data_IF_521191537518
#
_entry.id   IF_521191537518
#
_cell.length_a   1.000
_cell.length_b   1.000
_cell.length_c   1.000
_cell.angle_alpha   90.00
_cell.angle_beta   90.00
_cell.angle_gamma   90.00
#
_symmetry.space_group_name_H-M   'P 1'
#
loop_
_entity.id
_entity.type
_entity.pdbx_description
1 polymer ?
#
# COMPACT_ATOMS: atom_id res chain seq x y z
N UNK A 1 -2.92 21.13 -0.39
CA UNK A 1 -2.20 20.15 1.16
C UNK A 1 -3.18 18.93 1.20
N UNK A 2 -4.17 19.20 0.83
CA UNK A 2 -5.13 17.40 1.04
C UNK A 2 -4.43 16.54 0.20
N UNK A 3 -4.29 17.27 -1.34
CA UNK A 3 -3.82 16.60 -2.69
C UNK A 3 -2.65 15.53 -2.13
N UNK A 4 -1.49 16.36 -1.32
CA UNK A 4 -0.15 15.78 -1.20
C UNK A 4 -0.75 14.64 0.24
N UNK A 5 -1.29 14.54 0.97
CA UNK A 5 -1.16 13.97 1.91
C UNK A 5 -2.77 14.37 3.06
N UNK A 6 -3.28 13.31 3.01
CA UNK A 6 -4.80 13.37 3.75
C UNK A 6 -4.68 13.43 5.49
N UNK A 7 -3.15 13.87 5.98
CA UNK A 7 -3.24 14.22 7.23
C UNK A 7 -2.99 15.45 7.22
N UNK A 8 -3.08 16.33 5.94
CA UNK A 8 -3.70 17.81 6.42
C UNK A 8 -4.71 18.08 6.75
N UNK A 9 -5.86 17.44 6.94
CA UNK A 9 -7.00 17.46 7.70
C UNK A 9 -6.78 17.70 9.01
N UNK A 10 -6.00 16.75 9.51
CA UNK A 10 -5.66 16.80 11.33
C UNK A 10 -4.67 18.44 11.07
N UNK A 11 -4.06 18.77 10.10
CA UNK A 11 -3.42 20.40 10.88
C UNK A 11 -4.12 21.27 10.41
N UNK A 12 -5.44 21.02 9.84
CA UNK A 12 -6.73 22.02 9.77
C UNK A 12 -7.49 21.94 10.69
N UNK A 13 -7.56 20.53 10.99
CA UNK A 13 -8.65 20.36 12.50
C UNK A 13 -7.85 20.67 13.68
N UNK A 14 -6.94 20.62 13.85
CA UNK A 14 -5.89 21.15 15.73
C UNK A 14 -6.28 22.94 15.20
N UNK A 15 -6.19 23.53 14.01
CA UNK A 15 -5.86 24.94 13.88
C UNK A 15 -7.18 25.47 14.40
N UNK A 16 -8.36 24.66 13.93
CA UNK A 16 -9.43 25.14 14.61
C UNK A 16 -10.27 24.74 15.97
N UNK A 17 -9.18 23.90 16.28
CA UNK A 17 -9.45 23.63 17.91
C UNK A 17 -8.58 24.54 18.44
N UNK A 18 -7.53 25.08 18.43
CA UNK A 18 -6.84 25.97 18.53
C UNK A 18 -7.96 27.68 18.68
N UNK A 19 -8.68 28.04 17.73
CA UNK A 19 -9.17 28.91 17.93
C UNK A 19 -10.86 28.40 17.12
N UNK A 20 -11.69 28.25 18.21
CA UNK A 20 -12.93 27.75 17.64
C UNK A 20 -13.72 29.18 17.36
N UNK A 21 -13.29 30.35 17.66
CA UNK A 21 -13.60 32.03 17.02
C UNK A 21 -13.59 31.32 15.58
N UNK A 22 -12.87 30.69 14.65
CA UNK A 22 -12.77 30.48 13.60
C UNK A 22 -14.59 30.09 12.83
N UNK A 23 -15.11 29.61 13.51
CA UNK A 23 -16.32 28.44 13.00
C UNK A 23 -17.62 29.88 13.14
N UNK A 24 -16.97 31.00 13.80
CA UNK A 24 -18.03 32.55 13.52
C UNK A 24 -17.53 33.06 12.26
N UNK A 25 -16.67 33.08 11.58
CA UNK A 25 -16.14 33.97 10.44
C UNK A 25 -16.82 33.44 9.28
N UNK A 26 -17.68 34.50 8.63
CA UNK A 26 -18.00 33.62 7.17
C UNK A 26 -17.30 33.50 6.12
N UNK A 27 -15.97 33.98 6.37
CA UNK A 27 -14.80 34.12 5.42
C UNK A 27 -14.04 33.13 5.58
N UNK A 28 -14.01 32.28 6.79
CA UNK A 28 -13.71 30.77 7.56
C UNK A 28 -14.47 29.55 6.35
N UNK A 29 -15.91 29.60 6.29
CA UNK A 29 -16.50 28.94 5.48
C UNK A 29 -16.72 28.91 4.25
N UNK A 30 -16.49 30.52 3.68
CA UNK A 30 -15.86 30.62 1.82
C UNK A 30 -15.01 30.06 1.85
N UNK A 31 -14.10 29.92 2.32
CA UNK A 31 -12.65 29.03 1.90
C UNK A 31 -12.87 28.01 2.46
N UNK A 32 -13.79 27.26 3.22
CA UNK A 32 -13.98 25.99 3.35
C UNK A 32 -14.74 25.26 2.08
N UNK A 33 -15.80 26.02 1.91
CA UNK A 33 -16.64 26.24 0.76
C UNK A 33 -15.75 25.86 -0.84
N UNK A 34 -14.73 26.29 -1.54
CA UNK A 34 -13.77 27.20 -2.11
C UNK A 34 -12.86 25.86 -2.07
N UNK A 35 -12.08 25.20 -0.93
CA UNK A 35 -11.21 24.44 -0.88
C UNK A 35 -12.11 22.93 -1.15
N UNK A 36 -13.41 22.67 -0.32
CA UNK A 36 -14.46 21.73 -1.48
C UNK A 36 -14.61 21.48 -2.69
N UNK A 37 -14.55 22.68 -3.08
CA UNK A 37 -14.95 22.86 -4.77
C UNK A 37 -13.52 22.12 -5.33
N UNK A 38 -12.61 22.81 -4.54
CA UNK A 38 -11.22 22.26 -5.37
C UNK A 38 -11.11 20.59 -5.24
N UNK A 39 -11.76 19.84 -4.28
CA UNK A 39 -11.40 18.56 -4.37
C UNK A 39 -12.45 17.50 -4.86
N UNK A 40 -13.29 18.54 -5.45
CA UNK A 40 -14.74 17.47 -6.21
C UNK A 40 -13.47 16.57 -7.32
N UNK A 41 -12.85 16.86 -8.32
CA UNK A 41 -12.33 16.00 -9.21
C UNK A 41 -11.40 15.47 -8.13
N UNK A 42 -10.96 14.99 -7.21
CA UNK A 42 -10.53 14.23 -6.33
C UNK A 42 -11.08 13.17 -5.93
N UNK A 43 -12.33 13.92 -5.51
CA UNK A 43 -13.74 12.87 -4.65
C UNK A 43 -14.25 11.59 -6.23
N UNK A 44 -14.33 12.50 -7.27
CA UNK A 44 -15.07 11.88 -8.28
C UNK A 44 -14.02 10.67 -8.81
N UNK A 45 -12.74 11.04 -8.61
CA UNK A 45 -11.48 9.91 -8.65
C UNK A 45 -11.82 9.18 -8.06
N UNK A 46 -11.52 8.87 -6.90
CA UNK A 46 -11.82 8.13 -5.67
C UNK A 46 -13.03 7.36 -5.69
N UNK A 47 -14.07 7.64 -6.23
CA UNK A 47 -15.53 7.02 -6.74
C UNK A 47 -15.42 6.58 -7.28
N UNK A 48 -14.73 6.70 -8.97
CA UNK A 48 -14.57 5.41 -10.17
C UNK A 48 -13.49 4.97 -9.63
N UNK A 49 -12.65 4.94 -8.83
CA UNK A 49 -12.34 3.65 -8.71
C UNK A 49 -12.20 2.74 -7.04
N UNK A 50 -13.26 2.73 -7.01
CA UNK A 50 -13.36 2.15 -5.57
C UNK A 50 -13.01 2.61 -4.46
N UNK A 51 -12.91 3.97 -4.30
CA UNK A 51 -12.03 4.48 -3.04
C UNK A 51 -11.01 3.80 -2.30
N UNK A 52 -9.79 3.60 -3.44
CA UNK A 52 -8.50 2.91 -2.64
C UNK A 52 -7.97 3.61 -1.80
N UNK A 53 -7.44 4.98 -1.32
CA UNK A 53 -6.83 4.99 -0.59
C UNK A 53 -7.93 5.34 1.26
N UNK A 54 -9.10 5.47 0.98
CA UNK A 54 -9.96 4.92 2.29
C UNK A 54 -9.58 3.43 2.50
N UNK A 55 -10.21 2.77 1.23
CA UNK A 55 -9.82 1.29 1.60
C UNK A 55 -8.59 0.68 2.50
N UNK A 56 -7.45 1.52 2.08
CA UNK A 56 -5.52 1.04 2.16
C UNK A 56 -5.49 1.41 3.93
N UNK A 57 -6.24 3.03 3.98
CA UNK A 57 -6.24 3.62 5.31
C UNK A 57 -6.99 2.95 6.30
N UNK A 58 -8.43 2.47 6.29
CA UNK A 58 -9.41 2.08 7.23
C UNK A 58 -9.85 0.64 7.49
N UNK A 59 -9.32 0.06 5.96
CA UNK A 59 -9.78 -1.65 6.28
C UNK A 59 -7.99 -2.41 6.22
N UNK A 60 -7.63 -2.12 5.23
CA UNK A 60 -6.22 -3.35 5.07
C UNK A 60 -5.10 -2.65 6.19
N UNK A 61 -5.24 -1.62 6.94
CA UNK A 61 -3.98 -1.59 7.99
C UNK A 61 -4.86 -1.78 8.95
N UNK A 62 -6.23 -2.25 9.01
CA UNK A 62 -6.43 -2.07 10.40
C UNK A 62 -6.53 -3.85 10.72
N UNK A 63 -5.36 -3.67 11.36
CA UNK A 63 -4.70 -5.47 12.03
C UNK A 63 -5.39 -5.93 13.54
N UNK A 64 -6.15 -5.25 14.08
CA UNK A 64 -6.72 -5.27 15.52
C UNK A 64 -5.33 -4.38 16.57
N UNK A 65 -5.64 -4.83 17.93
CA UNK A 65 -4.45 -4.39 18.99
C UNK A 65 -3.61 -5.38 18.66
N UNK A 66 -2.07 -4.81 18.44
CA UNK A 66 -1.19 -5.37 19.06
C UNK A 66 0.19 -4.44 19.37
N UNK A 67 -0.22 -5.21 20.47
CA UNK A 67 1.38 -4.04 21.68
C UNK A 67 2.59 -3.85 20.86
N UNK A 68 2.93 -5.06 19.90
CA UNK A 68 4.39 -4.31 18.93
C UNK A 68 4.21 -3.32 18.69
N UNK A 69 3.18 -2.48 17.44
CA UNK A 69 2.86 -1.66 17.04
C UNK A 69 3.19 -0.36 17.76
N UNK A 70 2.43 -0.63 19.44
CA UNK A 70 2.58 0.60 20.07
C UNK A 70 3.71 0.61 20.99
N UNK A 71 4.91 -0.69 21.08
CA UNK A 71 6.08 -0.15 21.26
C UNK A 71 7.25 0.05 20.25
N UNK A 72 6.59 -0.60 19.36
CA UNK A 72 7.54 0.40 17.96
C UNK A 72 7.45 2.18 18.51
N UNK A 73 6.48 2.44 18.60
CA UNK A 73 5.97 4.06 17.73
C UNK A 73 6.72 4.92 19.09
N UNK A 74 7.35 4.68 20.10
CA UNK A 74 7.80 5.66 20.78
C UNK A 74 8.97 5.90 20.19
N UNK A 75 10.15 4.97 19.84
CA UNK A 75 11.47 4.76 19.59
C UNK A 75 11.28 5.22 18.07
N UNK A 76 10.24 5.24 17.38
CA UNK A 76 9.92 5.59 16.12
C UNK A 76 9.91 7.08 16.11
N UNK A 77 9.26 8.30 16.92
CA UNK A 77 9.36 9.46 16.90
C UNK A 77 10.80 9.89 17.58
N UNK A 78 11.57 8.90 18.47
CA UNK A 78 12.47 9.44 18.55
C UNK A 78 13.49 9.68 17.60
N UNK A 79 13.19 8.26 16.47
CA UNK A 79 14.45 8.80 15.43
C UNK A 79 14.12 9.98 14.46
N UNK A 80 12.77 9.68 14.37
CA UNK A 80 12.16 11.18 13.64
C UNK A 80 12.56 12.37 13.66
N UNK A 81 12.19 12.50 15.17
CA UNK A 81 12.51 14.33 15.36
C UNK A 81 13.99 14.26 16.40
N UNK A 82 14.40 13.06 16.50
CA UNK A 82 15.92 13.30 17.55
C UNK A 82 15.75 13.68 18.94
N UNK A 83 16.01 12.67 19.76
CA UNK A 83 16.03 12.51 21.11
C UNK A 83 16.29 14.15 21.37
N UNK A 84 17.03 14.63 21.29
CA UNK A 84 17.94 16.13 21.66
C UNK A 84 16.47 17.26 21.72
N UNK A 85 16.05 17.04 20.07
CA UNK A 85 14.86 18.22 20.22
C UNK A 85 13.68 17.70 20.42
N UNK A 86 13.04 16.43 20.71
CA UNK A 86 12.03 16.13 21.23
C UNK A 86 12.31 16.37 22.72
N UNK A 87 13.48 16.69 23.61
CA UNK A 87 13.96 16.44 25.00
C UNK A 87 13.23 18.35 25.15
N UNK A 88 14.20 19.14 23.94
CA UNK A 88 14.04 20.55 24.14
C UNK A 88 12.23 21.04 23.79
N UNK A 89 11.50 20.32 23.04
CA UNK A 89 9.88 20.25 22.90
C UNK A 89 9.13 20.03 24.14
N UNK A 90 9.46 19.19 24.58
CA UNK A 90 8.89 18.68 26.37
C UNK A 90 9.00 19.79 26.97
N UNK A 91 10.13 20.18 27.18
CA UNK A 91 10.34 21.25 28.36
C UNK A 91 10.31 22.27 27.91
N UNK A 92 9.72 22.96 26.45
CA UNK A 92 9.55 24.14 26.02
C UNK A 92 7.77 24.03 26.62
N UNK A 93 7.64 22.89 26.49
CA UNK A 93 5.76 23.00 26.00
C UNK A 93 5.09 22.59 27.73
N UNK A 94 6.08 21.96 28.39
CA UNK A 94 5.37 21.75 29.69
C UNK A 94 5.99 23.10 30.83
N UNK A 95 7.25 23.95 30.56
CA UNK A 95 7.38 25.04 31.26
C UNK A 95 7.14 26.59 30.77
N UNK A 96 6.41 26.66 29.11
CA UNK A 96 6.10 27.43 28.67
C UNK A 96 4.39 27.86 28.72
N UNK A 97 3.90 28.64 29.17
CA UNK A 97 2.33 28.36 28.50
C UNK A 97 2.66 29.12 27.18
N UNK A 98 1.80 29.19 26.57
CA UNK A 98 1.84 29.68 25.01
C UNK A 98 1.44 31.36 24.98
N UNK A 99 2.45 31.99 24.62
CA UNK A 99 1.57 33.48 24.36
C UNK A 99 1.04 34.09 24.01
N UNK A 100 0.71 33.72 22.40
CA UNK A 100 -0.91 34.18 22.07
C UNK A 100 -1.70 32.49 20.96
N UNK A 101 -2.51 32.98 20.11
CA UNK A 101 -3.08 32.06 19.52
C UNK A 101 -1.94 31.37 18.46
N UNK A 102 -1.31 32.21 17.77
CA UNK A 102 -0.49 31.59 17.16
C UNK A 102 0.47 30.01 17.71
N UNK A 103 0.99 30.64 18.72
CA UNK A 103 2.18 29.78 19.44
C UNK A 103 1.00 28.71 19.92
N UNK A 104 -0.19 28.64 20.34
CA UNK A 104 -1.23 27.67 20.94
C UNK A 104 -1.73 27.13 20.03
N UNK A 105 -2.16 27.16 18.61
CA UNK A 105 -1.87 26.37 17.25
C UNK A 105 -0.72 25.27 17.57
N UNK A 106 0.35 26.39 17.29
CA UNK A 106 1.67 25.32 17.02
C UNK A 106 1.87 24.25 18.10
N UNK A 107 1.26 23.94 19.26
CA UNK A 107 1.67 23.19 20.57
C UNK A 107 0.29 22.30 20.32
N UNK A 108 -0.64 22.83 19.86
CA UNK A 108 -1.92 21.74 19.66
C UNK A 108 -1.75 21.25 18.47
N UNK A 109 -1.33 21.32 17.40
CA UNK A 109 -0.44 20.37 16.32
C UNK A 109 0.81 19.73 16.74
N UNK A 110 1.78 20.22 17.63
CA UNK A 110 2.68 19.15 17.99
C UNK A 110 2.17 18.04 18.77
N UNK A 111 1.52 18.29 19.99
CA UNK A 111 0.83 17.36 20.64
C UNK A 111 -0.35 16.88 19.92
N UNK A 112 -1.26 16.84 19.16
CA UNK A 112 -2.45 16.24 18.56
C UNK A 112 -1.85 15.16 17.51
N UNK A 113 -0.64 15.67 16.70
CA UNK A 113 -0.34 14.59 15.77
C UNK A 113 0.29 13.43 16.87
N UNK A 114 1.09 13.76 18.16
CA UNK A 114 1.86 12.48 18.45
C UNK A 114 0.94 12.06 19.00
N UNK A 115 -0.07 12.46 19.86
CA UNK A 115 -1.26 12.02 20.58
C UNK A 115 -2.22 10.83 19.84
N UNK A 116 -3.30 11.74 18.75
CA UNK A 116 -4.03 11.19 17.38
C UNK A 116 -2.51 9.83 16.76
N UNK A 117 -1.61 9.84 16.71
CA UNK A 117 -0.73 8.26 16.07
C UNK A 117 -0.56 7.99 17.00
N UNK A 118 -0.50 8.29 18.22
CA UNK A 118 -0.23 6.93 19.47
C UNK A 118 -1.57 6.32 19.20
N UNK A 119 -2.76 7.17 19.35
CA UNK A 119 -3.82 6.20 19.26
C UNK A 119 -4.30 4.85 18.10
N UNK A 120 -3.71 5.65 17.04
CA UNK A 120 -3.99 4.73 16.03
C UNK A 120 -2.92 3.32 15.80
N UNK A 121 -1.74 3.74 16.55
CA UNK A 121 -0.83 2.68 16.95
C UNK A 121 -1.43 1.44 17.55
N UNK A 122 -2.32 1.58 18.72
CA UNK A 122 -3.43 0.54 18.94
C UNK A 122 -3.71 -0.28 17.95
N UNK A 123 -4.26 0.03 16.94
CA UNK A 123 -4.89 -0.42 15.92
C UNK A 123 -3.74 -0.92 14.43
N UNK A 124 -2.58 -0.52 14.74
CA UNK A 124 -1.79 -0.99 13.68
C UNK A 124 -0.67 -0.52 13.29
N UNK A 125 0.50 -0.44 12.33
CA UNK A 125 1.81 -0.27 12.31
C UNK A 125 1.65 1.55 11.92
N UNK A 126 2.08 2.19 12.54
CA UNK A 126 2.16 3.57 12.18
C UNK A 126 3.82 3.98 11.59
N UNK A 127 3.79 4.19 10.41
CA UNK A 127 4.45 5.01 9.48
C UNK A 127 5.47 5.66 10.26
N UNK A 128 6.74 6.00 10.89
CA UNK A 128 7.60 6.68 11.38
C UNK A 128 6.89 8.57 10.55
N UNK A 129 7.12 8.56 9.20
CA UNK A 129 7.46 9.76 8.74
C UNK A 129 5.89 10.52 8.37
N UNK A 130 4.82 9.49 8.97
CA UNK A 130 3.70 10.36 9.28
C UNK A 130 3.18 11.54 10.11
N UNK A 131 4.17 11.71 11.42
CA UNK A 131 4.33 12.59 12.25
C UNK A 131 5.31 13.66 11.84
N UNK A 132 5.96 13.58 10.59
CA UNK A 132 6.68 14.74 10.44
C UNK A 132 6.34 16.24 9.77
N UNK A 133 4.46 16.44 9.55
CA UNK A 133 4.10 17.31 9.70
C UNK A 133 4.70 18.31 11.11
N UNK A 134 4.58 17.94 11.88
CA UNK A 134 4.87 18.69 13.20
C UNK A 134 6.34 18.89 13.66
N UNK A 135 7.51 18.71 12.20
CA UNK A 135 8.66 19.08 12.15
C UNK A 135 8.84 20.91 11.98
N UNK A 136 7.79 21.40 11.31
CA UNK A 136 7.42 22.77 10.95
C UNK A 136 7.22 23.79 11.80
N UNK A 137 5.71 23.07 12.51
CA UNK A 137 5.77 23.99 14.15
C UNK A 137 6.63 24.06 15.32
N UNK A 138 7.39 22.42 15.41
CA UNK A 138 8.51 22.03 16.41
C UNK A 138 9.47 23.17 16.43
N UNK A 139 9.91 23.57 15.27
CA UNK A 139 11.19 24.24 14.56
C UNK A 139 11.09 25.81 14.72
N UNK A 140 10.04 26.25 14.20
CA UNK A 140 9.22 27.52 14.67
C UNK A 140 9.25 27.80 16.37
N UNK A 141 8.55 26.98 17.11
CA UNK A 141 8.14 26.79 18.64
C UNK A 141 10.04 27.31 19.12
N UNK A 142 10.56 26.31 18.36
CA UNK A 142 12.09 26.10 19.38
C UNK A 142 12.77 27.39 18.79
N UNK A 143 12.79 27.85 17.40
CA UNK A 143 13.67 29.02 17.18
C UNK A 143 13.59 30.74 17.79
N UNK A 144 11.59 30.29 18.34
CA UNK A 144 11.35 31.40 18.57
C UNK A 144 11.96 31.20 20.46
N UNK A 145 11.34 30.63 20.90
CA UNK A 145 12.42 30.20 22.18
C UNK A 145 13.52 30.38 22.76
N UNK A 146 14.39 29.70 21.40
CA UNK A 146 15.71 30.44 21.64
C UNK A 146 16.22 31.95 21.57
N UNK A 147 15.35 32.62 21.23
CA UNK A 147 15.61 34.06 21.15
C UNK A 147 14.91 34.72 22.40
N UNK A 148 13.97 34.07 23.50
CA UNK A 148 13.76 34.32 24.75
C UNK A 148 14.07 34.03 25.91
N UNK A 149 14.75 32.88 25.55
CA UNK A 149 15.16 31.75 26.90
C UNK A 149 16.85 31.71 26.94
N UNK A 150 17.98 32.04 27.15
CA UNK A 150 18.73 31.56 27.28
C UNK A 150 19.22 30.05 27.75
N UNK A 151 18.55 29.37 28.17
CA UNK A 151 18.75 28.17 28.93
C UNK A 151 18.15 27.27 27.43
N UNK A 152 17.43 27.42 26.49
CA UNK A 152 16.91 27.17 25.52
C UNK A 152 17.87 27.31 24.06
N UNK A 153 18.50 28.38 24.16
CA UNK A 153 19.34 28.44 23.25
C UNK A 153 20.68 27.79 23.43
N UNK A 154 21.30 28.14 24.74
CA UNK A 154 22.77 27.11 24.94
C UNK A 154 22.42 25.66 25.08
N UNK A 155 21.15 25.05 25.61
CA UNK A 155 20.59 23.75 24.99
C UNK A 155 21.28 23.40 23.42
N UNK A 156 20.39 24.12 22.92
CA UNK A 156 20.05 23.99 21.21
C UNK A 156 21.72 23.91 20.75
N UNK A 157 22.38 24.79 21.38
CA UNK A 157 23.72 25.58 20.41
C UNK A 157 24.60 24.09 20.97
N UNK A 158 24.50 23.71 22.41
CA UNK A 158 24.96 22.57 22.52
C UNK A 158 24.80 20.84 22.10
N UNK A 159 24.13 20.88 21.05
CA UNK A 159 23.24 19.80 20.45
C UNK A 159 22.80 19.47 18.92
N UNK A 160 22.87 20.92 18.49
CA UNK A 160 22.84 21.21 17.09
C UNK A 160 24.04 20.12 16.58
N UNK A 161 25.40 20.60 16.65
CA UNK A 161 26.35 19.71 16.09
C UNK A 161 26.56 18.12 16.34
N UNK A 162 26.12 17.94 17.13
CA UNK A 162 26.13 16.22 17.87
C UNK A 162 24.65 15.64 17.06
N UNK A 163 23.79 16.24 16.91
CA UNK A 163 22.32 15.96 16.15
C UNK A 163 23.29 15.66 14.71
N UNK A 164 23.65 16.73 14.19
CA UNK A 164 23.65 16.70 12.89
C UNK A 164 25.19 15.61 12.34
N UNK A 165 25.71 15.11 12.92
CA UNK A 165 26.88 14.47 13.09
C UNK A 165 26.16 13.07 12.92
N UNK A 166 25.16 12.80 13.93
CA UNK A 166 24.27 12.05 14.21
C UNK A 166 23.14 11.63 13.05
N UNK A 167 23.03 12.37 12.06
CA UNK A 167 22.21 11.93 11.13
C UNK A 167 22.84 11.72 9.70
N UNK A 168 24.34 12.42 9.72
CA UNK A 168 25.06 12.29 9.07
C UNK A 168 25.58 10.55 8.71
N UNK A 169 26.00 10.66 10.02
CA UNK A 169 26.97 9.19 10.18
C UNK A 169 25.57 7.74 10.36
N UNK A 170 24.00 8.39 10.24
CA UNK A 170 22.81 7.39 9.61
C UNK A 170 23.09 6.98 8.85
N UNK A 171 22.81 8.31 7.50
CA UNK A 171 22.92 8.76 5.94
C UNK A 171 24.28 8.11 5.79
N UNK A 172 25.50 7.83 5.83
CA UNK A 172 27.10 6.70 5.62
C UNK A 172 26.46 5.67 5.85
N UNK A 173 25.55 5.03 7.29
CA UNK A 173 25.63 3.90 7.45
C UNK A 173 24.39 3.11 6.15
N UNK A 174 23.23 4.46 5.92
CA UNK A 174 22.56 3.24 5.40
C UNK A 174 23.29 3.08 3.53
N UNK A 175 24.47 4.01 3.42
CA UNK A 175 24.94 3.75 2.15
C UNK A 175 26.15 2.01 2.44
N UNK A 176 26.72 2.07 3.78
CA UNK A 176 27.61 0.86 3.28
C UNK A 176 26.56 -0.45 3.55
N UNK A 177 27.27 -1.57 2.26
CA UNK A 177 26.85 -3.17 2.53
C UNK A 177 27.14 -3.82 4.00
N UNK A 178 26.90 -3.41 5.02
CA UNK A 178 26.80 -3.84 6.02
C UNK A 178 25.96 -5.43 6.29
N UNK A 179 26.16 -6.53 6.11
CA UNK A 179 25.09 -7.66 6.57
C UNK A 179 24.05 -7.32 7.48
N UNK A 180 24.49 -6.80 8.51
CA UNK A 180 23.82 -6.60 9.74
C UNK A 180 22.62 -5.46 9.18
N UNK A 181 22.92 -4.83 8.69
CA UNK A 181 21.56 -3.81 8.28
C UNK A 181 21.31 -3.82 6.75
N UNK A 182 21.39 -4.63 6.03
CA UNK A 182 21.63 -4.73 4.98
C UNK A 182 19.74 -5.08 4.17
N UNK A 183 19.16 -5.12 5.28
CA UNK A 183 17.47 -5.03 4.66
C UNK A 183 17.17 -3.24 4.88
N UNK A 184 17.93 -2.98 5.99
CA UNK A 184 17.92 -1.51 5.84
C UNK A 184 18.25 -0.38 4.90
N UNK A 185 19.27 -0.90 4.03
CA UNK A 185 20.70 -0.21 3.59
C UNK A 185 20.25 -0.55 1.87
N UNK A 186 20.62 0.27 1.27
CA UNK A 186 20.72 0.33 -0.37
C UNK A 186 21.77 0.02 -0.69
N UNK A 187 23.09 -0.38 0.33
CA UNK A 187 24.02 -1.17 -0.33
C UNK A 187 23.64 -2.46 -1.19
N UNK A 188 24.70 -2.65 -2.06
CA UNK A 188 24.64 -3.86 -2.73
C UNK A 188 23.02 -4.00 -4.16
N UNK A 189 22.38 -3.10 -3.84
CA UNK A 189 21.36 -3.18 -4.50
C UNK A 189 21.29 -2.65 -6.14
N UNK A 190 22.31 -1.51 -6.36
CA UNK A 190 22.18 -0.85 -7.42
C UNK A 190 22.93 -2.24 -8.74
N UNK A 191 23.89 -3.16 -7.63
CA UNK A 191 24.81 -4.01 -8.61
C UNK A 191 23.78 -5.23 -8.93
N UNK A 192 22.61 -5.75 -7.92
CA UNK A 192 21.72 -6.47 -7.97
C UNK A 192 20.46 -6.35 -8.99
N UNK A 193 20.81 -5.04 -9.50
CA UNK A 193 19.42 -4.26 -10.53
C UNK A 193 20.13 -4.56 -11.88
N UNK A 194 21.75 -4.16 -11.45
CA UNK A 194 22.47 -3.93 -13.14
C UNK A 194 22.78 -5.12 -13.46
N UNK A 195 23.05 -6.25 -12.28
CA UNK A 195 22.75 -7.45 -13.24
C UNK A 195 21.88 -8.28 -14.05
N UNK A 196 20.36 -8.12 -13.68
CA UNK A 196 19.23 -7.91 -13.45
C UNK A 196 18.90 -7.09 -15.10
N UNK A 197 19.23 -6.00 -15.44
CA UNK A 197 19.56 -5.05 -16.88
C UNK A 197 19.85 -5.97 -17.58
N UNK A 198 21.38 -6.32 -16.93
CA UNK A 198 22.07 -6.98 -18.05
C UNK A 198 21.28 -8.74 -18.65
N UNK A 199 20.64 -9.53 -17.75
CA UNK A 199 20.05 -10.11 -18.07
C UNK A 199 19.07 -10.28 -19.07
N UNK A 200 18.11 -9.23 -18.63
CA UNK A 200 16.66 -8.80 -19.52
C UNK A 200 16.86 -7.81 -20.50
N UNK A 201 18.91 -7.81 -20.79
CA UNK A 201 18.96 -6.88 -21.83
C UNK A 201 18.08 -5.42 -22.48
N UNK A 202 17.45 -5.60 -23.94
CA UNK A 202 16.66 -4.61 -24.23
C UNK A 202 14.99 -5.39 -23.94
N UNK A 203 14.81 -6.21 -23.51
CA UNK A 203 13.46 -6.43 -23.15
C UNK A 203 12.65 -5.50 -22.01
N UNK A 204 11.53 -5.09 -21.97
CA UNK A 204 11.28 -4.44 -20.77
C UNK A 204 11.13 -5.54 -19.37
N UNK A 205 10.90 -4.74 -18.67
CA UNK A 205 11.09 -6.28 -17.13
C UNK A 205 9.80 -5.81 -16.15
N UNK A 206 9.59 -6.98 -15.95
CA UNK A 206 7.84 -6.77 -15.45
C UNK A 206 8.33 -8.04 -13.60
N UNK A 207 7.86 -6.90 -13.10
CA UNK A 207 7.93 -7.75 -11.25
C UNK A 207 6.23 -8.20 -11.22
N UNK A 208 6.30 -9.23 -10.42
CA UNK A 208 5.30 -9.44 -9.35
C UNK A 208 5.08 -8.78 -8.24
N UNK A 209 3.72 -8.81 -7.48
CA UNK A 209 3.61 -7.77 -6.39
C UNK A 209 3.73 -6.57 -6.74
N UNK A 210 4.30 -5.93 -5.18
CA UNK A 210 4.09 -4.30 -5.31
C UNK A 210 5.18 -3.66 -5.92
N UNK A 211 4.86 -1.99 -5.91
CA UNK A 211 5.83 -0.65 -6.71
C UNK A 211 7.12 -1.13 -6.31
N UNK A 212 8.10 -1.37 -5.50
CA UNK A 212 9.17 -1.07 -4.52
C UNK A 212 10.15 -1.69 -5.57
N UNK A 213 10.06 -2.67 -6.01
CA UNK A 213 11.09 -3.59 -6.91
C UNK A 213 11.09 -2.50 -8.49
N UNK A 214 9.98 -2.88 -9.30
CA UNK A 214 10.08 -1.98 -10.67
C UNK A 214 10.92 -0.49 -10.28
N UNK A 215 10.67 0.21 -9.29
CA UNK A 215 10.51 1.45 -8.56
C UNK A 215 12.33 1.69 -8.23
N UNK A 216 12.24 0.87 -7.97
CA UNK A 216 13.95 0.75 -7.44
C UNK A 216 14.91 0.27 -8.89
N UNK A 217 14.66 -0.61 -9.74
CA UNK A 217 15.45 -0.89 -10.78
C UNK A 217 15.48 -0.02 -12.06
N UNK A 218 14.04 0.75 -12.05
CA UNK A 218 13.86 2.03 -13.43
C UNK A 218 14.82 3.05 -12.64
N UNK A 219 14.84 3.17 -10.86
CA UNK A 219 16.15 4.26 -10.32
C UNK A 219 17.52 3.89 -10.44
N UNK A 220 17.79 2.64 -10.53
CA UNK A 220 19.05 2.35 -10.80
C UNK A 220 19.61 2.08 -12.19
N UNK A 221 18.79 1.85 -13.23
CA UNK A 221 19.07 1.33 -14.53
C UNK A 221 18.63 2.03 -15.44
N UNK A 222 17.85 3.19 -15.04
CA UNK A 222 17.13 4.11 -16.16
C UNK A 222 16.09 3.50 -16.94
N UNK A 223 16.08 2.44 -16.76
CA UNK A 223 14.82 1.34 -17.66
C UNK A 223 13.68 1.73 -17.09
N UNK A 224 11.89 1.29 -18.07
CA UNK A 224 10.94 1.04 -17.40
C UNK A 224 10.96 -0.34 -17.15
N UNK A 225 10.70 -0.28 -15.96
CA UNK A 225 9.60 -1.53 -15.49
C UNK A 225 8.04 -1.38 -14.96
N UNK A 226 7.69 -2.49 -14.66
CA UNK A 226 6.06 -2.58 -14.03
C UNK A 226 5.98 -3.68 -13.06
N UNK A 227 4.81 -3.61 -12.27
CA UNK A 227 4.58 -4.60 -11.60
C UNK A 227 3.32 -4.65 -11.90
N UNK A 228 2.87 -6.02 -11.93
CA UNK A 228 1.72 -7.17 -11.89
C UNK A 228 1.36 -7.05 -10.46
N UNK A 229 -0.02 -6.85 -10.38
CA UNK A 229 -0.74 -6.76 -8.38
C UNK A 229 -1.41 -8.20 -8.59
N UNK A 230 -1.66 -8.85 -7.36
CA UNK A 230 -2.49 -10.04 -7.19
C UNK A 230 -3.39 -9.88 -6.06
N UNK A 231 -4.11 -11.11 -5.91
CA UNK A 231 -4.83 -10.34 -4.53
C UNK A 231 -3.66 -10.81 -3.31
N UNK A 232 -2.61 -11.15 -3.57
CA UNK A 232 -1.75 -11.32 -2.37
C UNK A 232 -1.27 -9.70 -2.54
N UNK A 233 -1.09 -8.94 -2.82
CA UNK A 233 -0.40 -7.85 -2.75
C UNK A 233 -1.29 -6.56 -3.12
N UNK A 234 -1.05 -5.42 -2.56
CA UNK A 234 -1.87 -4.32 -2.69
C UNK A 234 -2.64 -3.75 -4.30
N UNK A 235 -3.26 -2.80 -4.87
CA UNK A 235 -3.55 -2.36 -6.13
C UNK A 235 -2.25 -1.17 -5.47
N UNK A 236 -1.38 -0.84 -6.89
CA UNK A 236 -0.88 0.49 -6.74
C UNK A 236 -0.72 1.25 -8.22
N UNK A 237 -0.56 2.33 -8.22
CA UNK A 237 -0.55 3.02 -9.14
C UNK A 237 -0.25 2.62 -10.81
N UNK A 238 0.46 1.21 -10.87
CA UNK A 238 0.46 0.83 -11.96
C UNK A 238 -0.34 0.03 -12.47
N UNK A 239 -1.17 -0.70 -11.52
CA UNK A 239 -3.04 -0.96 -12.09
C UNK A 239 -3.73 0.14 -11.95
N UNK A 240 -3.49 1.05 -11.04
CA UNK A 240 -4.56 1.81 -11.58
C UNK A 240 -4.75 2.67 -12.92
N UNK A 241 -3.45 3.46 -13.78
CA UNK A 241 -2.64 3.38 -14.90
C UNK A 241 -2.66 2.56 -16.26
N UNK A 242 -3.18 1.48 -15.77
CA UNK A 242 -3.25 -0.10 -16.55
C UNK A 242 -1.75 -0.03 -17.38
N UNK A 243 -0.66 0.01 -16.92
CA UNK A 243 0.86 0.26 -17.31
C UNK A 243 1.22 -0.96 -18.40
N UNK A 244 0.36 -2.29 -17.44
CA UNK A 244 0.51 -3.46 -18.44
C UNK A 244 -0.22 -3.85 -19.66
N UNK A 245 -1.06 -2.80 -20.50
CA UNK A 245 -1.52 -2.33 -21.55
C UNK A 245 -0.12 -2.44 -22.68
N UNK A 246 0.82 -1.81 -22.56
CA UNK A 246 1.74 -1.31 -23.13
C UNK A 246 2.87 -2.67 -23.28
N UNK A 247 2.91 -3.91 -22.09
CA UNK A 247 3.82 -4.73 -22.38
C UNK A 247 2.83 -6.04 -22.41
N UNK A 248 1.41 -6.16 -22.73
CA UNK A 248 0.92 -7.29 -22.65
C UNK A 248 1.09 -7.43 -24.29
N UNK A 249 1.04 -9.05 -24.92
CA UNK A 249 0.85 -9.72 -25.83
C UNK A 249 2.44 -9.33 -26.64
N UNK A 250 3.38 -9.03 -25.68
CA UNK A 250 4.91 -8.05 -26.12
C UNK A 250 5.83 -9.31 -25.31
N UNK A 251 7.21 -9.29 -26.36
CA UNK A 251 8.31 -9.92 -25.21
C UNK A 251 9.01 -9.17 -24.01
N UNK A 252 8.62 -10.23 -23.18
CA UNK A 252 9.12 -9.28 -21.37
C UNK A 252 10.30 -10.04 -20.85
N UNK A 253 10.62 -9.72 -20.01
CA UNK A 253 10.70 -10.08 -19.26
C UNK A 253 10.71 -10.34 -17.67
N UNK A 254 10.30 -11.19 -17.26
CA UNK A 254 9.25 -11.39 -16.39
C UNK A 254 10.19 -12.09 -14.87
N UNK A 255 9.77 -11.15 -13.54
CA UNK A 255 10.38 -11.78 -12.55
C UNK A 255 9.45 -11.66 -11.00
N UNK A 256 9.19 -13.09 -11.39
CA UNK A 256 8.13 -13.91 -10.39
C UNK A 256 8.42 -13.78 -9.11
N UNK A 257 7.85 -13.25 -7.70
CA UNK A 257 8.33 -13.51 -6.58
C UNK A 257 7.53 -15.22 -6.26
N UNK A 258 8.41 -16.23 -5.88
CA UNK A 258 8.15 -17.48 -5.59
C UNK A 258 7.41 -17.65 -3.90
N UNK A 259 5.86 -16.66 -4.18
CA UNK A 259 5.24 -17.28 -2.90
C UNK A 259 4.68 -18.44 -3.35
N UNK A 260 4.80 -18.62 -4.46
CA UNK A 260 4.17 -20.67 -4.69
C UNK A 260 5.02 -21.10 -5.50
N UNK A 261 4.61 -22.57 -5.43
CA UNK A 261 5.16 -23.65 -5.89
C UNK A 261 6.15 -23.80 -7.96
N UNK A 262 5.67 -22.44 -8.13
CA UNK A 262 6.64 -22.17 -9.29
C UNK A 262 7.94 -21.80 -9.52
N UNK A 263 8.99 -22.60 -8.86
CA UNK A 263 10.13 -22.11 -8.93
C UNK A 263 10.79 -23.11 -10.51
N UNK A 264 10.27 -22.52 -11.40
CA UNK A 264 10.52 -23.54 -13.03
C UNK A 264 12.16 -22.88 -12.85
N UNK A 265 12.36 -21.95 -12.51
CA UNK A 265 13.21 -20.83 -13.40
C UNK A 265 14.11 -20.43 -12.80
N UNK A 266 14.75 -20.73 -11.58
CA UNK A 266 15.41 -19.80 -11.04
C UNK A 266 16.79 -19.81 -11.12
N UNK A 267 17.25 -19.22 -12.23
CA UNK A 267 18.87 -19.34 -12.25
C UNK A 267 19.74 -18.78 -11.09
N UNK A 268 20.47 -19.51 -10.49
CA UNK A 268 21.19 -19.91 -9.19
C UNK A 268 21.98 -18.38 -8.81
N UNK A 269 22.47 -17.42 -9.87
CA UNK A 269 22.81 -16.47 -10.43
C UNK A 269 21.85 -15.08 -10.03
N UNK A 270 20.96 -15.21 -10.09
CA UNK A 270 19.39 -13.76 -9.87
C UNK A 270 19.05 -14.08 -8.54
N UNK A 271 19.30 -13.16 -8.06
CA UNK A 271 18.10 -13.15 -6.44
C UNK A 271 16.89 -12.87 -6.82
N UNK A 272 16.65 -12.74 -7.99
CA UNK A 272 15.16 -12.14 -8.51
C UNK A 272 14.21 -13.13 -8.76
N UNK A 273 14.78 -14.22 -9.33
CA UNK A 273 14.28 -15.81 -10.30
C UNK A 273 13.35 -14.39 -11.26
N UNK A 274 13.49 -15.03 -12.80
CA UNK A 274 13.62 -14.21 -13.72
C UNK A 274 13.99 -14.97 -15.16
N UNK A 275 12.48 -15.03 -16.03
CA UNK A 275 12.63 -15.66 -17.24
C UNK A 275 12.22 -14.76 -18.56
N UNK A 276 12.91 -15.07 -19.71
CA UNK A 276 12.17 -14.22 -21.17
C UNK A 276 11.04 -14.71 -21.29
N UNK A 277 9.86 -14.34 -21.50
CA UNK A 277 8.35 -14.39 -22.42
C UNK A 277 8.38 -13.92 -24.28
N UNK A 278 7.80 -14.50 -24.87
CA UNK A 278 7.93 -13.96 -26.34
C UNK A 278 6.48 -12.87 -26.55
N UNK A 279 5.38 -13.75 -25.39
CA UNK A 279 4.37 -12.59 -25.18
C UNK A 279 3.78 -12.47 -23.64
N UNK A 280 3.95 -11.83 -23.80
CA UNK A 280 3.35 -11.43 -21.96
C UNK A 280 2.02 -11.26 -21.63
N UNK A 281 1.13 -12.34 -21.01
CA UNK A 281 -0.13 -12.39 -20.77
C UNK A 281 -0.37 -11.97 -19.52
N UNK A 282 -1.53 -11.53 -19.18
CA UNK A 282 -2.16 -10.68 -17.67
C UNK A 282 -3.69 -10.67 -17.66
N UNK A 283 -4.24 -10.56 -16.93
CA UNK A 283 -5.60 -11.09 -16.68
C UNK A 283 -6.64 -10.59 -16.06
N UNK A 284 -5.73 -9.08 -15.10
CA UNK A 284 -5.87 -8.36 -14.45
C UNK A 284 -7.23 -7.35 -14.49
N UNK A 285 -7.72 -7.17 -15.48
CA UNK A 285 -8.25 -6.18 -16.54
C UNK A 285 -9.67 -6.62 -16.43
N UNK A 286 -9.72 -8.54 -16.74
CA UNK A 286 -11.28 -9.30 -17.28
C UNK A 286 -11.59 -8.98 -15.78
N UNK A 287 -12.98 -8.89 -16.36
CA UNK A 287 -14.50 -8.69 -15.38
C UNK A 287 -15.05 -9.86 -15.37
N UNK A 288 -15.37 -9.93 -14.03
CA UNK A 288 -16.31 -11.36 -14.35
C UNK A 288 -17.42 -10.92 -12.82
N UNK A 289 -18.66 -11.12 -13.73
CA UNK A 289 -19.84 -10.70 -12.67
C UNK A 289 -20.05 -12.23 -12.82
N UNK A 290 -20.90 -12.51 -11.17
CA UNK A 290 -21.62 -13.84 -11.40
C UNK A 290 -22.68 -13.52 -9.81
N UNK A 291 -23.62 -14.47 -10.08
CA UNK A 291 -24.30 -14.20 -9.18
C UNK A 291 -24.99 -15.36 -7.98
N UNK A 292 -25.36 -15.29 -6.57
CA UNK A 292 -24.82 -16.50 -5.72
C UNK A 292 -26.30 -15.92 -4.64
N UNK A 293 -27.08 -17.02 -4.99
CA UNK A 293 -28.44 -17.13 -4.26
C UNK A 293 -28.14 -17.02 -2.72
N UNK A 294 -26.87 -18.32 -2.45
CA UNK A 294 -27.04 -18.99 -0.92
C UNK A 294 -25.85 -17.55 -0.27
N UNK A 295 -25.62 -17.86 0.88
CA UNK A 295 -24.74 -16.75 1.80
C UNK A 295 -24.55 -17.24 2.77
N UNK A 296 -25.03 -18.75 3.48
CA UNK A 296 -24.42 -19.17 4.31
C UNK A 296 -24.13 -20.77 4.08
N UNK A 297 -23.52 -21.61 4.50
CA UNK A 297 -22.24 -22.39 3.96
C UNK A 297 -21.56 -23.17 5.07
N UNK A 298 -21.76 -24.71 4.36
CA UNK A 298 -21.10 -25.69 5.60
C UNK A 298 -19.72 -26.39 4.85
N UNK A 299 -18.81 -26.46 5.98
CA UNK A 299 -17.73 -27.44 4.64
C UNK A 299 -18.64 -28.32 4.46
N UNK A 300 -18.09 -29.00 3.22
CA UNK A 300 -18.20 -29.66 1.74
C UNK A 300 -19.84 -29.24 1.52
N UNK A 301 -20.18 -28.30 1.90
CA UNK A 301 -21.35 -27.94 0.43
C UNK A 301 -20.82 -27.52 -1.07
N UNK A 302 -22.05 -28.19 -1.76
CA UNK A 302 -21.75 -28.09 -3.32
C UNK A 302 -21.88 -25.96 -3.34
N UNK A 303 -21.44 -25.30 -4.47
CA UNK A 303 -21.20 -24.20 -4.67
C UNK A 303 -21.95 -24.29 -6.56
N UNK A 304 -22.57 -23.65 -6.63
CA UNK A 304 -23.16 -23.73 -8.47
C UNK A 304 -22.95 -22.19 -8.63
N UNK A 305 -22.46 -21.36 -9.31
CA UNK A 305 -21.73 -20.20 -9.71
C UNK A 305 -22.45 -19.67 -11.34
N UNK A 306 -23.18 -19.17 -11.58
CA UNK A 306 -22.81 -18.96 -13.28
C UNK A 306 -22.41 -17.54 -13.37
N UNK A 307 -21.60 -17.34 -13.93
CA UNK A 307 -20.85 -16.17 -14.04
C UNK A 307 -20.68 -15.53 -15.55
N UNK A 308 -20.57 -14.39 -16.01
CA UNK A 308 -20.05 -13.99 -17.11
C UNK A 308 -19.04 -13.18 -17.22
N UNK A 309 -17.63 -13.33 -18.29
CA UNK A 309 -16.12 -12.93 -18.35
C UNK A 309 -16.20 -12.59 -19.59
N UNK A 310 -15.71 -11.20 -19.24
CA UNK A 310 -15.55 -9.97 -20.24
C UNK A 310 -13.78 -9.97 -19.76
N UNK A 311 -13.42 -10.06 -22.01
CA UNK A 311 -12.13 -10.09 -22.15
C UNK A 311 -12.14 -8.61 -22.85
N UNK A 312 -11.49 -7.66 -22.48
CA UNK A 312 -11.58 -6.17 -22.51
C UNK A 312 -10.33 -5.86 -23.14
N UNK A 313 -9.23 -6.43 -23.25
CA UNK A 313 -8.20 -6.55 -24.26
C UNK A 313 -8.18 -6.32 -25.56
N UNK A 314 -7.67 -5.80 -26.09
CA UNK A 314 -7.55 -6.04 -27.82
C UNK A 314 -6.74 -7.29 -28.07
N UNK A 315 -5.85 -8.19 -27.66
CA UNK A 315 -5.88 -9.51 -27.68
C UNK A 315 -6.26 -10.36 -27.10
N UNK A 316 -5.92 -11.54 -27.46
CA UNK A 316 -6.84 -13.15 -26.92
C UNK A 316 -6.18 -13.30 -25.87
N UNK A 317 -6.47 -14.19 -24.89
CA UNK A 317 -6.66 -14.71 -23.67
C UNK A 317 -6.29 -16.12 -23.60
N UNK A 318 -5.36 -16.96 -23.54
CA UNK A 318 -5.14 -18.32 -24.11
C UNK A 318 -5.44 -18.92 -22.19
N UNK A 319 -5.82 -19.84 -22.06
CA UNK A 319 -5.72 -20.42 -20.64
C UNK A 319 -4.67 -21.35 -20.70
N UNK A 320 -4.09 -21.92 -21.55
CA UNK A 320 -3.45 -23.01 -22.22
C UNK A 320 -2.10 -21.86 -21.95
N UNK A 321 -1.78 -20.93 -21.84
CA UNK A 321 -0.48 -20.44 -22.50
C UNK A 321 0.68 -20.44 -21.99
N UNK A 322 1.49 -21.11 -22.25
CA UNK A 322 3.02 -22.13 -22.05
C UNK A 322 3.67 -21.25 -20.68
N UNK A 323 3.66 -19.74 -20.10
CA UNK A 323 4.53 -19.14 -19.25
C UNK A 323 3.02 -18.78 -18.31
N UNK A 324 2.23 -18.76 -19.02
CA UNK A 324 0.82 -17.55 -18.11
C UNK A 324 -0.04 -18.36 -18.00
N UNK A 325 -0.39 -19.78 -17.81
CA UNK A 325 -1.43 -20.69 -17.79
C UNK A 325 -2.47 -20.09 -16.60
N UNK A 326 -3.95 -19.74 -17.75
CA UNK A 326 -5.21 -19.71 -16.57
C UNK A 326 -5.61 -20.31 -15.69
N UNK A 327 -6.14 -20.04 -14.77
CA UNK A 327 -7.17 -20.85 -14.24
C UNK A 327 -8.64 -20.12 -13.24
N UNK A 328 -9.61 -20.13 -13.59
CA UNK A 328 -10.90 -19.82 -12.68
C UNK A 328 -10.92 -20.68 -11.34
N UNK A 329 -11.22 -19.84 -10.51
CA UNK A 329 -10.84 -20.18 -8.94
C UNK A 329 -12.07 -18.94 -8.39
N UNK A 330 -12.80 -20.00 -7.34
CA UNK A 330 -13.41 -19.19 -6.13
C UNK A 330 -12.50 -18.96 -5.00
N UNK A 331 -12.82 -17.60 -4.75
CA UNK A 331 -11.60 -16.76 -3.54
C UNK A 331 -12.47 -16.67 -2.58
N UNK A 332 -12.25 -17.14 -1.26
CA UNK A 332 -12.52 -17.20 -0.26
C UNK A 332 -11.68 -16.02 0.68
N UNK A 333 -11.57 -14.99 1.66
CA UNK A 333 -10.71 -14.46 2.15
C UNK A 333 -11.39 -13.88 3.06
N UNK A 334 -10.64 -14.19 4.72
CA UNK A 334 -10.71 -13.82 5.77
C UNK A 334 -9.61 -13.26 6.63
N UNK A 335 -9.79 -12.01 7.09
CA UNK A 335 -8.73 -10.66 7.14
C UNK A 335 -7.88 -10.56 6.31
N UNK A 336 -6.61 -11.39 6.60
CA UNK A 336 -5.25 -11.46 5.63
C UNK A 336 -5.32 -12.87 5.13
N UNK A 337 -5.85 -13.62 5.58
CA UNK A 337 -6.06 -15.24 4.74
C UNK A 337 -6.44 -15.29 3.26
N UNK A 338 -6.25 -16.41 2.28
CA UNK A 338 -6.85 -15.83 0.98
C UNK A 338 -6.69 -17.84 0.57
N UNK A 339 -7.77 -18.03 0.69
CA UNK A 339 -8.21 -19.56 -0.11
C UNK A 339 -8.39 -19.44 -1.04
N UNK A 340 -8.09 -20.15 -2.43
CA UNK A 340 -8.29 -20.46 -3.50
C UNK A 340 -8.86 -21.89 -3.59
N UNK A 341 -10.41 -21.85 -4.19
CA UNK A 341 -10.99 -22.78 -4.36
C UNK A 341 -10.96 -23.13 -5.54
N UNK A 342 -10.54 -24.54 -6.20
CA UNK A 342 -10.88 -25.18 -7.07
C UNK A 342 -11.91 -25.40 -8.13
N UNK A 343 -12.04 -25.11 -8.81
CA UNK A 343 -13.77 -24.71 -9.72
C UNK A 343 -13.50 -26.16 -10.97
N UNK A 344 -14.73 -26.83 -10.85
CA UNK A 344 -15.16 -27.37 -12.07
C UNK A 344 -16.10 -26.63 -13.08
N UNK A 345 -15.43 -26.55 -14.05
CA UNK A 345 -16.64 -26.09 -15.43
C UNK A 345 -17.34 -27.19 -16.22
N UNK A 346 -18.74 -26.52 -16.10
CA UNK A 346 -19.41 -27.66 -16.87
C UNK A 346 -19.15 -27.19 -18.51
N UNK A 347 -18.26 -26.24 -19.35
CA UNK A 347 -17.82 -26.19 -20.48
C UNK A 347 -16.08 -25.08 -20.03
N UNK A 348 -15.17 -25.97 -20.57
CA UNK A 348 -13.87 -25.52 -20.30
C UNK A 348 -13.96 -24.43 -20.92
N UNK A 349 -13.31 -23.19 -20.55
CA UNK A 349 -12.99 -22.35 -21.28
C UNK A 349 -11.58 -22.13 -21.44
N UNK A 350 -11.16 -22.56 -22.85
CA UNK A 350 -9.56 -22.67 -23.27
C UNK A 350 -9.31 -21.27 -23.93
N UNK A 351 -9.94 -20.33 -24.24
CA UNK A 351 -9.62 -18.61 -25.00
C UNK A 351 -10.65 -17.99 -25.09
N UNK A 352 -10.52 -16.66 -24.40
CA UNK A 352 -11.48 -15.74 -24.77
C UNK A 352 -10.91 -14.95 -25.67
N UNK A 353 -11.71 -14.60 -27.08
CA UNK A 353 -10.95 -13.16 -28.56
C UNK A 353 -11.05 -12.47 -26.98
N UNK A 354 -10.10 -11.15 -28.39
CA UNK A 354 -10.04 -9.90 -28.14
C UNK A 354 -11.79 -8.85 -27.65
N UNK A 355 -12.43 -8.58 -26.68
CA UNK A 355 -13.33 -7.82 -26.64
C UNK A 355 -14.62 -8.75 -26.69
N UNK A 356 -14.11 -10.25 -26.52
CA UNK A 356 -15.39 -10.85 -26.02
C UNK A 356 -15.69 -11.35 -24.65
N UNK A 357 -17.18 -11.90 -24.52
CA UNK A 357 -17.82 -12.22 -23.75
C UNK A 357 -18.04 -13.52 -23.78
N UNK A 358 -17.67 -14.24 -22.49
CA UNK A 358 -18.47 -15.86 -22.56
C UNK A 358 -19.12 -15.50 -21.20
N UNK A 359 -19.79 -16.83 -21.05
CA UNK A 359 -20.49 -16.97 -20.13
C UNK A 359 -20.99 -18.99 -19.91
N UNK A 360 -20.86 -19.03 -18.28
CA UNK A 360 -20.65 -20.72 -17.76
C UNK A 360 -21.15 -20.69 -16.53
N UNK A 361 -21.55 -21.86 -15.86
CA UNK A 361 -21.41 -21.81 -14.48
C UNK A 361 -20.09 -23.20 -13.59
N UNK A 362 -20.04 -22.34 -13.16
CA UNK A 362 -19.35 -23.35 -12.05
C UNK A 362 -19.36 -24.02 -10.96
N UNK A 363 -18.52 -25.35 -10.48
CA UNK A 363 -19.08 -26.35 -9.61
C UNK A 363 -18.21 -26.12 -8.56
N UNK A 364 -18.10 -26.03 -7.44
CA UNK A 364 -17.17 -26.15 -6.40
C UNK A 364 -18.25 -26.82 -4.88
N UNK A 365 -16.62 -27.25 -4.31
CA UNK A 365 -17.01 -27.45 -2.79
C UNK A 365 -16.61 -26.76 -2.00
N UNK A 366 -16.96 -26.24 -0.94
CA UNK A 366 -16.46 -25.29 0.43
C UNK A 366 -15.70 -26.14 0.99
N UNK A 367 -14.66 -25.17 0.87
CA UNK A 367 -13.52 -26.10 1.69
C UNK A 367 -13.67 -25.98 3.20
N UNK A 368 -13.39 -27.04 3.76
CA UNK A 368 -12.89 -26.72 5.24
C UNK A 368 -12.65 -25.79 6.16
N UNK A 369 -12.88 -25.07 6.60
CA UNK A 369 -12.86 -23.73 7.22
C UNK A 369 -13.05 -23.18 8.22
N UNK A 370 -12.51 -22.51 9.30
CA UNK A 370 -13.10 -21.91 10.36
C UNK A 370 -14.23 -21.22 10.41
N UNK A 371 -14.76 -21.58 11.00
CA UNK A 371 -16.36 -20.60 11.13
C UNK A 371 -15.95 -19.02 11.63
N UNK A 372 -17.20 -18.56 10.33
CA UNK A 372 -17.15 -16.92 10.47
C UNK A 372 -17.57 -16.27 8.93
N UNK A 373 -17.39 -15.06 8.97
CA UNK A 373 -17.55 -13.83 8.01
C UNK A 373 -16.42 -14.19 6.70
N UNK A 374 -16.88 -14.71 5.78
CA UNK A 374 -15.77 -14.32 4.27
C UNK A 374 -16.26 -13.32 3.87
N UNK A 375 -15.15 -13.26 2.55
CA UNK A 375 -15.86 -12.29 1.57
C UNK A 375 -15.53 -13.34 0.63
N UNK A 376 -16.43 -14.04 -0.49
CA UNK A 376 -16.49 -14.70 -1.63
C UNK A 376 -16.11 -13.83 -3.46
N UNK A 377 -14.94 -14.36 -4.12
CA UNK A 377 -15.46 -13.73 -5.54
C UNK A 377 -14.91 -14.62 -6.42
N UNK A 378 -15.17 -14.73 -7.69
CA UNK A 378 -14.32 -15.18 -8.76
C UNK A 378 -13.35 -14.34 -9.23
N UNK A 379 -11.72 -15.53 -9.55
CA UNK A 379 -10.88 -15.07 -9.61
C UNK A 379 -10.32 -15.61 -10.55
N UNK A 380 -9.07 -14.77 -11.67
CA UNK A 380 -8.25 -15.88 -12.41
C UNK A 380 -6.84 -15.60 -11.92
N UNK A 381 -6.48 -16.90 -11.80
CA UNK A 381 -4.67 -17.29 -11.53
C UNK A 381 -4.18 -17.23 -12.65
N UNK A 382 -3.25 -16.66 -12.74
CA UNK A 382 -2.19 -17.18 -13.41
C UNK A 382 -0.61 -17.11 -12.88
N UNK A 383 0.35 -17.07 -13.65
CA UNK A 383 1.85 -16.79 -13.17
C UNK A 383 1.80 -15.62 -12.16
N UNK A 384 1.09 -14.65 -11.95
CA UNK A 384 1.60 -13.28 -10.72
C UNK A 384 0.28 -13.77 -9.67
N UNK A 385 -0.20 -14.42 -9.98
CA UNK A 385 -0.90 -15.18 -8.60
C UNK A 385 -2.25 -14.47 -9.16
N UNK A 386 -3.78 -15.09 -7.93
CA UNK A 386 -5.35 -14.63 -8.43
C UNK A 386 -5.19 -13.31 -8.56
N UNK A 387 -6.05 -12.79 -9.39
CA UNK A 387 -6.29 -11.08 -9.76
C UNK A 387 -7.48 -10.85 -8.98
N UNK A 388 -8.28 -9.72 -8.81
CA UNK A 388 -9.15 -9.20 -8.75
C UNK A 388 -10.00 -8.96 -9.82
N UNK A 389 -10.77 -9.68 -9.98
CA UNK A 389 -11.68 -10.16 -11.26
C UNK A 389 -12.93 -9.43 -11.24
N UNK A 390 -13.33 -9.72 -9.70
CA UNK A 390 -14.57 -10.02 -9.45
C UNK A 390 -14.99 -9.00 -8.32
N UNK A 391 -16.57 -8.70 -7.71
CA UNK A 391 -16.25 -7.74 -6.91
C UNK A 391 -17.07 -9.28 -5.48
N UNK A 392 -16.24 -9.04 -4.67
CA UNK A 392 -16.42 -9.84 -3.31
C UNK A 392 -17.70 -9.36 -2.63
N UNK A 393 -18.63 -10.42 -2.24
CA UNK A 393 -19.67 -10.52 -1.56
C UNK A 393 -19.35 -11.24 -0.16
N UNK A 394 -19.85 -10.85 1.13
CA UNK A 394 -19.94 -11.33 2.17
C UNK A 394 -21.11 -12.54 2.19
N UNK A 395 -20.09 -13.78 2.86
CA UNK A 395 -20.76 -14.64 3.04
C UNK A 395 -20.65 -15.27 4.24
N UNK A 396 -21.15 -16.84 5.29
CA UNK A 396 -20.73 -17.03 6.20
C UNK A 396 -20.59 -18.30 5.94
N UNK A 397 -19.30 -18.89 6.07
CA UNK A 397 -19.33 -20.40 6.82
C UNK A 397 -19.56 -20.99 8.37
N UNK A 398 -20.33 -21.78 8.46
CA UNK A 398 -21.07 -22.29 9.96
C UNK A 398 -20.31 -23.77 10.32
N UNK A 399 -19.77 -24.04 11.41
CA UNK A 399 -19.35 -25.62 11.58
C UNK A 399 -20.75 -26.34 11.65
N UNK A 400 -21.14 -27.57 11.10
CA UNK A 400 -21.26 -28.67 11.31
C UNK A 400 -21.78 -28.67 12.43
N UNK A 401 -23.04 -28.48 12.96
CA UNK A 401 -23.38 -29.17 14.66
C UNK A 401 -23.14 -30.40 14.68
#
# INVERSE_FOLDING_TARGET
MIYSKYQAVLVIGFTILSTLKLLKSVRFWLAGIFALLILIPHFHWQLANDFPSFQYHLVDRSEGFKLGCLLEYLPNQLAVFNPLTIGAAVYIMFKNKPSGQFERTLYLQIAGFIIFFFFIAFRGHVEPHWTIACSVPLIVILTQKCRTDPRILRYTRKFILPTLLLFIAARIFTLTDIKFIRHLAFGGKEQEYRELESEAGDLPVVFSGAFQRPSMYSFFTGKEAVAISSLYSRQTQFDIWQFEKKYNNNPAFVCINPLGNSAIYASDTIKFGGYRTDSLQTVNRIKISYDIKQKDFHPGDEVNVDYIMTNPYDFNIDFNHRHFPVSLNIVLVKGKELYLVDVNQENQVTMIRAGETVSGTIHAVIPVLDEGKYSFGLSLNNAFGPSLNSRFIKIIIRKDD
#
